data_IF_633023540311
#
_entry.id   IF_633023540311
#
_cell.length_a   1.000
_cell.length_b   1.000
_cell.length_c   1.000
_cell.angle_alpha   90.00
_cell.angle_beta   90.00
_cell.angle_gamma   90.00
#
_symmetry.space_group_name_H-M   'P 1'
#
loop_
_entity.id
_entity.type
_entity.pdbx_description
1 polymer ?
#
# COMPACT_ATOMS: atom_id res chain seq x y z
N UNK A 1 -36.20 15.99 -30.95
CA UNK A 1 -35.82 16.58 -29.64
C UNK A 1 -35.51 15.78 -28.75
N UNK A 2 -36.35 14.73 -28.57
CA UNK A 2 -36.48 13.66 -27.41
C UNK A 2 -35.41 12.93 -27.23
N UNK A 3 -35.03 12.32 -28.66
CA UNK A 3 -33.54 11.54 -28.58
C UNK A 3 -32.66 12.48 -28.45
N UNK A 4 -32.20 13.58 -29.04
CA UNK A 4 -30.90 14.06 -28.37
C UNK A 4 -31.39 14.58 -26.66
N UNK A 5 -32.24 14.70 -26.55
CA UNK A 5 -32.51 14.93 -25.20
C UNK A 5 -31.68 13.77 -24.04
N UNK A 6 -32.33 12.29 -24.63
CA UNK A 6 -31.46 11.24 -23.81
C UNK A 6 -30.57 10.96 -24.35
N UNK A 7 -29.87 11.11 -25.24
CA UNK A 7 -28.57 10.98 -25.60
C UNK A 7 -27.26 11.78 -25.15
N UNK A 8 -27.70 13.53 -24.66
CA UNK A 8 -27.08 14.01 -23.69
C UNK A 8 -27.15 13.86 -22.12
N UNK A 9 -28.51 13.07 -21.81
CA UNK A 9 -28.78 12.74 -20.57
C UNK A 9 -28.05 11.53 -20.23
N UNK A 10 -27.43 10.32 -21.63
CA UNK A 10 -27.10 9.56 -21.23
C UNK A 10 -25.77 10.07 -21.45
N UNK A 11 -24.85 10.74 -21.99
CA UNK A 11 -23.51 11.19 -21.68
C UNK A 11 -23.57 11.47 -20.79
N UNK A 12 -24.17 12.17 -20.23
CA UNK A 12 -23.87 13.10 -18.71
C UNK A 12 -23.73 11.92 -17.77
N UNK A 13 -24.90 11.12 -17.49
CA UNK A 13 -24.77 10.44 -16.67
C UNK A 13 -23.31 9.47 -16.80
N UNK A 14 -22.84 8.99 -17.84
CA UNK A 14 -21.44 8.43 -18.19
C UNK A 14 -20.34 9.31 -17.77
N UNK A 15 -20.33 10.15 -17.82
CA UNK A 15 -19.38 11.38 -17.72
C UNK A 15 -19.22 11.74 -16.01
N UNK A 16 -20.84 11.77 -15.54
CA UNK A 16 -20.33 11.74 -14.01
C UNK A 16 -20.10 10.58 -13.28
N UNK A 17 -20.46 9.01 -13.36
CA UNK A 17 -20.41 7.96 -13.54
C UNK A 17 -18.66 8.09 -13.75
N UNK A 18 -17.74 8.70 -14.40
CA UNK A 18 -16.35 8.24 -14.58
C UNK A 18 -15.83 9.38 -13.17
N UNK A 19 -16.08 10.03 -12.85
CA UNK A 19 -15.39 11.19 -12.37
C UNK A 19 -15.74 10.80 -10.58
N UNK A 20 -16.86 9.91 -10.31
CA UNK A 20 -17.17 9.23 -9.13
C UNK A 20 -15.96 8.21 -8.88
N UNK A 21 -14.96 7.39 -9.45
CA UNK A 21 -13.99 6.53 -9.57
C UNK A 21 -12.57 7.23 -9.65
N UNK A 22 -12.24 8.61 -9.64
CA UNK A 22 -11.28 8.97 -9.27
C UNK A 22 -10.55 9.90 -7.95
N UNK A 23 -9.73 8.83 -7.09
CA UNK A 23 -8.71 9.52 -6.71
C UNK A 23 -8.66 10.43 -5.96
N UNK A 24 -8.53 10.30 -4.08
CA UNK A 24 -8.03 11.41 -3.05
C UNK A 24 -7.80 10.38 -1.77
N UNK A 25 -6.86 10.58 -1.48
CA UNK A 25 -5.81 10.46 0.17
C UNK A 25 -6.58 11.75 0.56
N UNK A 26 -7.17 12.68 0.34
CA UNK A 26 -7.55 14.21 0.93
C UNK A 26 -9.04 13.69 2.14
N UNK A 27 -9.62 12.61 1.43
CA UNK A 27 -10.68 12.43 2.30
C UNK A 27 -10.53 10.96 3.22
N UNK A 28 -9.23 10.81 3.28
CA UNK A 28 -8.45 9.72 4.04
C UNK A 28 -7.95 9.77 5.22
N UNK A 29 -7.82 8.56 6.19
CA UNK A 29 -6.76 8.78 7.32
C UNK A 29 -5.60 9.06 6.90
N UNK A 30 -5.50 9.00 5.69
CA UNK A 30 -3.67 9.19 4.92
C UNK A 30 -3.70 10.57 4.54
N UNK A 31 -4.46 11.49 4.46
CA UNK A 31 -4.08 12.82 4.16
C UNK A 31 -3.98 13.27 5.91
N UNK A 32 -2.42 13.69 5.61
CA UNK A 32 -1.49 13.55 7.14
C UNK A 32 -1.72 15.28 6.90
N UNK A 33 -1.85 16.06 6.22
CA UNK A 33 -2.33 17.41 5.99
C UNK A 33 -3.20 17.85 7.45
N UNK A 34 -3.00 19.41 7.72
CA UNK A 34 -3.98 19.74 8.56
C UNK A 34 -5.54 19.54 8.55
N UNK A 35 -5.91 19.52 6.87
CA UNK A 35 -7.20 18.88 6.23
C UNK A 35 -7.77 17.78 6.85
N UNK A 36 -6.72 16.84 7.18
CA UNK A 36 -6.78 16.04 6.65
C UNK A 36 -8.11 15.32 8.33
N UNK A 37 -9.07 14.25 7.96
CA UNK A 37 -9.60 13.28 8.66
C UNK A 37 -8.95 12.54 9.98
N UNK A 38 -7.90 12.31 9.86
CA UNK A 38 -6.86 11.33 10.76
C UNK A 38 -6.84 12.30 12.35
N UNK A 39 -6.44 11.23 13.01
CA UNK A 39 -6.47 12.00 14.58
C UNK A 39 -4.50 12.31 14.74
N UNK A 40 -3.87 11.72 13.53
CA UNK A 40 -2.88 12.00 13.41
C UNK A 40 -2.46 12.78 12.29
N UNK A 41 -1.96 14.28 12.47
CA UNK A 41 -2.24 15.34 11.04
C UNK A 41 -1.06 16.36 11.50
N UNK A 42 -0.74 16.77 10.52
CA UNK A 42 -0.08 18.20 10.31
C UNK A 42 -0.83 19.37 10.96
N UNK A 43 -0.03 20.33 11.59
CA UNK A 43 -0.17 21.63 11.83
C UNK A 43 -0.66 22.50 11.36
N UNK A 44 -2.16 23.17 11.33
CA UNK A 44 -2.17 24.13 10.56
C UNK A 44 -1.06 25.73 10.30
N UNK A 45 -0.76 26.42 9.27
CA UNK A 45 -0.22 27.28 9.61
C UNK A 45 1.48 26.77 9.01
N UNK A 46 1.72 25.88 9.29
CA UNK A 46 3.30 24.72 8.77
C UNK A 46 3.21 24.53 7.47
N UNK A 47 4.33 24.21 6.96
CA UNK A 47 4.91 24.37 5.48
C UNK A 47 4.66 22.32 4.98
N UNK A 48 3.86 21.52 6.36
CA UNK A 48 2.81 20.33 6.28
C UNK A 48 1.65 20.23 5.58
N UNK A 49 1.45 21.33 4.82
CA UNK A 49 -0.08 21.45 4.15
C UNK A 49 -0.07 20.66 2.82
N UNK A 50 0.96 20.21 2.60
CA UNK A 50 1.03 19.16 1.13
C UNK A 50 0.68 17.79 1.58
N UNK A 51 -0.12 17.51 0.75
CA UNK A 51 -1.03 15.84 0.98
C UNK A 51 -0.12 14.60 0.90
N UNK A 52 0.84 14.52 -0.21
CA UNK A 52 1.79 13.84 -0.54
C UNK A 52 3.15 14.26 0.18
N UNK A 53 3.80 15.07 0.71
CA UNK A 53 5.24 15.28 1.10
C UNK A 53 5.22 14.03 2.32
N UNK A 54 4.42 13.86 2.86
CA UNK A 54 4.82 12.49 3.66
C UNK A 54 4.88 11.68 3.19
N UNK A 55 4.96 11.32 1.76
CA UNK A 55 4.87 9.78 1.15
C UNK A 55 6.56 10.17 0.04
N UNK A 56 5.88 11.51 -0.43
CA UNK A 56 6.71 11.74 -1.96
C UNK A 56 7.36 12.69 -2.24
N UNK A 57 8.42 13.14 -2.43
CA UNK A 57 9.66 14.89 -2.70
C UNK A 57 9.87 14.17 -3.98
N UNK A 58 10.11 15.40 -4.18
CA UNK A 58 10.52 15.57 -5.89
C UNK A 58 12.21 15.32 -5.94
N UNK A 59 12.91 15.74 -4.56
CA UNK A 59 14.58 15.61 -4.67
C UNK A 59 14.77 15.28 -3.09
N UNK A 60 15.92 14.67 -3.19
CA UNK A 60 16.76 14.28 -2.16
C UNK A 60 16.18 13.09 -1.59
N UNK A 61 15.40 11.83 -2.37
CA UNK A 61 14.87 10.89 -2.01
C UNK A 61 15.56 9.75 -1.97
N UNK A 62 14.87 8.66 -0.99
CA UNK A 62 16.15 6.96 -1.61
C UNK A 62 14.86 6.26 -1.76
N UNK A 63 15.33 5.81 -3.07
CA UNK A 63 14.23 4.71 -4.03
C UNK A 63 13.58 5.57 -5.15
N UNK A 64 14.06 4.41 -6.25
CA UNK A 64 14.29 5.35 -7.73
C UNK A 64 12.55 5.54 -8.40
N UNK A 65 11.81 4.31 -7.32
CA UNK A 65 11.01 4.29 -8.34
C UNK A 65 9.69 5.21 -7.97
N UNK A 66 9.87 5.56 -7.06
CA UNK A 66 8.51 6.66 -6.34
C UNK A 66 8.93 8.12 -5.78
N UNK A 67 10.26 8.20 -6.10
CA UNK A 67 10.73 9.65 -5.00
C UNK A 67 10.16 9.15 -3.82
N UNK A 68 10.75 8.24 -3.14
CA UNK A 68 10.21 8.33 -1.64
C UNK A 68 10.50 8.90 -0.79
N UNK A 69 9.87 9.50 0.35
CA UNK A 69 10.50 10.62 1.14
C UNK A 69 10.92 10.04 2.37
N UNK A 70 10.90 8.42 2.78
CA UNK A 70 11.24 8.19 3.88
C UNK A 70 12.15 6.89 3.58
N UNK A 71 12.79 6.16 5.17
CA UNK A 71 14.18 5.79 5.10
C UNK A 71 13.03 4.11 5.51
N UNK A 72 13.12 3.53 4.49
CA UNK A 72 12.76 1.87 4.23
C UNK A 72 13.36 1.33 5.41
N UNK A 73 12.42 0.20 6.26
CA UNK A 73 13.11 -0.25 7.51
C UNK A 73 14.05 -1.54 7.19
N UNK A 74 14.65 -2.11 7.67
CA UNK A 74 15.64 -3.37 7.30
C UNK A 74 14.48 -4.12 6.75
N UNK A 75 14.64 -4.63 5.79
CA UNK A 75 13.71 -5.88 5.30
C UNK A 75 13.78 -7.28 6.57
N UNK A 76 14.87 -7.56 7.34
CA UNK A 76 15.11 -8.83 8.47
C UNK A 76 14.15 -8.41 9.49
N UNK A 77 13.59 -6.72 9.93
CA UNK A 77 12.76 -6.59 10.86
C UNK A 77 11.59 -7.11 11.33
N UNK A 78 10.57 -7.75 9.75
CA UNK A 78 9.40 -8.40 10.02
C UNK A 78 9.41 -10.19 9.93
N UNK A 79 8.25 -10.42 10.72
CA UNK A 79 7.66 -11.91 10.74
C UNK A 79 6.90 -12.55 9.63
N UNK A 80 6.97 -12.71 9.06
CA UNK A 80 6.40 -12.96 7.70
C UNK A 80 5.84 -14.03 7.74
N UNK A 81 4.77 -14.58 7.32
CA UNK A 81 3.92 -15.95 7.22
C UNK A 81 5.00 -16.92 6.67
N UNK A 82 5.05 -18.48 7.33
CA UNK A 82 6.34 -19.39 7.33
C UNK A 82 4.55 -20.71 7.69
N UNK A 83 4.06 -20.82 6.11
CA UNK A 83 3.16 -22.14 6.28
C UNK A 83 2.27 -22.65 7.83
N UNK A 84 1.42 -23.88 7.81
CA UNK A 84 0.45 -23.91 6.97
C UNK A 84 -0.73 -23.52 7.09
N UNK A 85 -1.66 -22.86 5.95
CA UNK A 85 -3.04 -22.11 6.18
C UNK A 85 -3.36 -21.74 5.10
N UNK A 86 -2.99 -21.10 3.53
CA UNK A 86 -0.92 -20.56 3.90
C UNK A 86 -0.55 -22.21 3.19
N UNK A 87 -0.96 -23.20 2.89
CA UNK A 87 -0.47 -24.35 3.37
C UNK A 87 0.80 -24.99 2.28
N UNK A 88 1.95 -25.01 3.19
CA UNK A 88 3.61 -25.58 2.68
C UNK A 88 4.21 -24.74 1.31
N UNK A 89 4.59 -23.85 1.75
CA UNK A 89 6.07 -23.43 0.98
C UNK A 89 5.94 -22.42 2.23
N UNK A 90 7.29 -22.93 2.57
CA UNK A 90 8.78 -22.08 3.25
C UNK A 90 9.14 -20.93 2.74
N UNK A 91 8.23 -19.78 2.81
CA UNK A 91 8.71 -18.58 1.96
C UNK A 91 9.46 -17.61 3.19
N UNK A 92 10.96 -17.45 2.30
CA UNK A 92 11.88 -16.97 3.29
C UNK A 92 11.91 -15.86 4.73
N UNK A 93 11.99 -16.03 5.68
CA UNK A 93 11.28 -15.30 7.18
C UNK A 93 12.08 -14.14 7.02
N UNK A 94 11.30 -12.81 6.52
CA UNK A 94 11.09 -11.44 5.97
C UNK A 94 10.97 -11.17 4.67
N UNK A 95 10.68 -9.69 4.47
CA UNK A 95 10.61 -8.84 3.10
C UNK A 95 12.15 -9.18 2.58
N UNK A 96 12.49 -9.03 1.30
CA UNK A 96 13.77 -8.67 0.82
C UNK A 96 13.90 -7.11 0.78
N UNK A 97 15.18 -7.06 0.49
CA UNK A 97 15.65 -5.60 0.57
C UNK A 97 14.43 -4.31 -0.89
N UNK A 98 14.21 -4.99 -1.74
CA UNK A 98 13.76 -4.17 -2.82
C UNK A 98 12.18 -4.96 -2.33
N UNK A 99 11.64 -5.32 -1.72
CA UNK A 99 9.92 -5.06 -1.50
C UNK A 99 9.40 -4.18 -1.32
N UNK A 100 8.68 -3.73 -1.88
CA UNK A 100 7.48 -2.50 -2.29
C UNK A 100 6.79 -2.14 -0.86
N UNK A 101 6.76 -3.73 -0.23
CA UNK A 101 5.80 -3.60 0.94
C UNK A 101 6.53 -2.52 2.20
N UNK A 102 8.16 -2.56 2.15
CA UNK A 102 8.92 -1.63 2.78
C UNK A 102 8.35 -0.38 3.06
N UNK A 103 8.02 0.08 1.83
CA UNK A 103 7.63 1.67 1.82
C UNK A 103 6.46 1.99 2.74
N UNK A 104 5.39 1.10 2.43
CA UNK A 104 4.19 0.89 3.65
C UNK A 104 4.85 0.88 4.99
N UNK A 105 5.79 -0.26 5.49
CA UNK A 105 6.25 -0.27 6.34
C UNK A 105 6.75 0.57 6.66
N UNK A 106 7.63 1.73 6.08
CA UNK A 106 8.05 2.84 6.87
C UNK A 106 7.07 4.19 7.44
N UNK A 107 5.79 3.48 7.77
CA UNK A 107 5.07 3.99 8.55
C UNK A 107 4.15 3.33 9.41
N UNK A 108 4.26 1.62 9.35
CA UNK A 108 3.28 0.40 9.57
C UNK A 108 4.14 -0.15 10.68
N UNK A 109 5.35 -0.07 10.84
CA UNK A 109 5.89 -0.96 11.47
C UNK A 109 5.68 -1.25 13.30
N UNK A 110 5.03 0.07 13.25
CA UNK A 110 4.87 -0.07 14.66
C UNK A 110 6.26 0.81 15.68
N UNK A 111 7.13 1.28 14.49
CA UNK A 111 8.27 1.55 15.65
C UNK A 111 8.67 3.55 14.96
N UNK A 112 8.48 3.12 13.70
CA UNK A 112 9.41 4.30 13.21
C UNK A 112 8.34 5.34 13.10
N UNK A 113 8.95 6.63 13.42
CA UNK A 113 8.18 8.16 13.74
C UNK A 113 7.34 8.53 12.06
N UNK A 114 6.00 8.93 12.69
CA UNK A 114 5.21 9.27 10.98
C UNK A 114 6.18 10.82 10.60
N UNK A 115 7.00 11.67 11.46
CA UNK A 115 7.58 12.75 10.65
C UNK A 115 8.66 13.21 10.57
N UNK A 116 9.45 11.34 10.18
CA UNK A 116 10.60 10.92 9.70
C UNK A 116 10.86 11.01 8.49
N UNK A 117 10.52 12.34 7.51
CA UNK A 117 10.56 12.32 6.02
C UNK A 117 11.91 12.83 5.92
N UNK A 118 12.52 12.62 4.44
CA UNK A 118 13.64 13.29 4.35
C UNK A 118 13.55 14.31 3.88
N UNK A 119 12.53 15.15 2.78
CA UNK A 119 12.79 16.35 2.29
C UNK A 119 11.82 17.22 2.84
N UNK A 120 11.29 17.85 3.42
CA UNK A 120 10.38 18.68 4.06
C UNK A 120 10.12 19.58 3.68
N UNK A 121 10.85 20.14 2.14
CA UNK A 121 10.73 21.49 1.65
C UNK A 121 11.55 22.67 2.12
N UNK A 122 11.99 23.10 1.59
CA UNK A 122 13.13 24.73 1.90
C UNK A 122 12.10 25.12 3.31
N UNK A 123 13.40 25.93 3.85
CA UNK A 123 12.73 26.06 5.43
C UNK A 123 12.05 25.77 6.54
N UNK A 124 12.26 24.06 6.34
CA UNK A 124 11.65 23.22 7.30
C UNK A 124 12.99 22.71 8.10
N UNK A 125 13.04 22.71 9.18
CA UNK A 125 13.73 21.88 10.40
C UNK A 125 12.99 20.76 10.82
N UNK A 126 11.55 20.68 11.23
CA UNK A 126 10.57 19.58 11.63
C UNK A 126 9.61 19.21 10.78
N UNK A 127 9.03 18.15 9.85
CA UNK A 127 7.35 18.06 10.28
C UNK A 127 6.97 17.86 11.29
N UNK A 128 6.06 18.52 11.63
CA UNK A 128 5.20 18.74 12.88
C UNK A 128 4.07 17.86 12.30
N UNK A 129 4.37 16.91 12.77
CA UNK A 129 3.03 15.58 13.45
C UNK A 129 2.26 15.84 14.63
N UNK A 130 1.02 15.80 15.07
CA UNK A 130 0.40 16.02 16.37
C UNK A 130 -0.75 15.00 16.28
N UNK A 131 -1.49 14.88 17.97
CA UNK A 131 -3.20 14.24 17.68
C UNK A 131 -3.98 15.42 17.68
N UNK A 132 -5.18 15.50 16.87
CA UNK A 132 -6.04 16.49 16.31
C UNK A 132 -6.34 16.93 18.06
N UNK A 133 -5.90 18.77 17.94
CA UNK A 133 -7.11 19.26 19.45
C UNK A 133 -5.56 19.11 20.51
N UNK A 134 -4.35 18.71 20.04
CA UNK A 134 -2.92 18.99 20.73
C UNK A 134 -2.03 20.34 20.02
N UNK A 135 -2.31 21.15 21.09
CA UNK A 135 -1.73 22.59 20.12
C UNK A 135 -0.26 22.84 20.04
N UNK A 136 0.72 21.94 19.00
CA UNK A 136 2.03 21.59 18.71
C UNK A 136 2.93 21.43 19.86
N UNK A 137 2.37 20.29 20.61
CA UNK A 137 3.21 19.55 21.88
C UNK A 137 4.26 18.67 20.59
N UNK A 138 5.81 18.99 20.39
CA UNK A 138 6.28 17.84 19.67
C UNK A 138 5.67 16.12 20.24
N UNK A 139 5.79 15.69 19.19
CA UNK A 139 4.98 13.93 19.24
C UNK A 139 6.03 13.36 20.43
N UNK A 140 5.38 12.82 21.21
CA UNK A 140 5.43 12.05 22.03
C UNK A 140 6.83 11.06 21.52
N UNK A 141 7.94 11.52 22.19
CA UNK A 141 9.05 11.16 22.06
C UNK A 141 9.12 9.74 22.34
N UNK A 142 9.13 8.47 21.53
CA UNK A 142 9.10 7.02 22.25
C UNK A 142 8.21 6.50 22.69
N UNK A 143 6.46 6.44 22.06
CA UNK A 143 5.96 5.68 21.98
C UNK A 143 5.36 5.12 20.63
N UNK A 144 5.50 3.81 20.30
CA UNK A 144 4.87 2.71 19.56
C UNK A 144 3.42 3.21 19.35
N UNK A 145 3.11 3.91 18.12
CA UNK A 145 1.67 3.68 17.80
C UNK A 145 1.59 2.86 16.71
N UNK A 146 1.10 2.13 16.77
CA UNK A 146 0.62 0.88 15.87
C UNK A 146 -0.62 2.09 15.63
N UNK A 147 -0.13 2.23 13.92
CA UNK A 147 -0.56 3.04 12.77
C UNK A 147 -1.14 1.95 11.91
N UNK A 148 -2.94 1.68 12.44
CA UNK A 148 -3.40 0.92 11.57
C UNK A 148 -3.69 -0.68 12.18
N UNK A 149 -3.13 -0.43 13.02
CA UNK A 149 -2.98 -2.18 13.92
C UNK A 149 -1.44 -3.14 13.41
N UNK A 150 -0.88 -2.49 12.90
CA UNK A 150 0.52 -2.93 12.19
C UNK A 150 1.27 -2.93 12.87
N UNK A 151 2.20 -4.02 12.82
CA UNK A 151 3.82 -3.97 13.59
C UNK A 151 4.58 -4.97 12.83
N UNK A 152 5.46 -5.21 13.08
CA UNK A 152 7.02 -6.05 12.43
C UNK A 152 6.19 -7.38 12.55
N UNK A 153 5.50 -7.79 13.55
CA UNK A 153 5.31 -8.99 13.31
C UNK A 153 3.62 -9.66 12.61
N UNK A 154 3.66 -10.07 11.02
CA UNK A 154 2.75 -9.97 10.09
C UNK A 154 1.99 -11.38 10.01
N UNK A 155 2.58 -12.08 10.49
CA UNK A 155 2.07 -13.76 10.29
C UNK A 155 1.16 -13.73 10.71
N UNK A 156 0.60 -13.44 11.07
CA UNK A 156 -1.34 -13.70 11.63
C UNK A 156 -2.38 -12.74 10.68
N UNK A 157 -1.80 -11.88 9.88
CA UNK A 157 -3.25 -11.07 9.73
C UNK A 157 -2.62 -10.40 8.46
N UNK A 158 -1.33 -10.68 7.54
CA UNK A 158 -0.96 -9.74 6.39
C UNK A 158 -0.46 -10.58 5.62
N UNK A 159 -0.83 -11.40 4.39
CA UNK A 159 -0.43 -12.29 3.35
C UNK A 159 0.36 -11.71 2.69
N UNK A 160 1.99 -10.64 2.90
CA UNK A 160 2.27 -10.63 1.74
C UNK A 160 3.83 -11.27 1.49
N UNK A 161 4.40 -10.61 0.28
CA UNK A 161 5.81 -11.08 0.22
C UNK A 161 5.41 -12.61 -0.63
N UNK A 162 4.29 -13.05 -1.32
CA UNK A 162 4.72 -14.23 -1.70
C UNK A 162 5.17 -14.12 -2.84
N UNK A 163 5.96 -14.90 -3.38
CA UNK A 163 5.95 -15.45 -5.01
C UNK A 163 4.77 -16.18 -5.62
N UNK A 164 3.98 -15.79 -7.03
CA UNK A 164 2.92 -16.24 -7.01
C UNK A 164 3.45 -17.03 -8.00
N UNK A 165 3.08 -18.38 -7.81
CA UNK A 165 3.79 -19.54 -9.03
C UNK A 165 2.42 -20.01 -10.15
N UNK A 166 3.16 -20.16 -11.27
CA UNK A 166 1.89 -20.39 -12.00
C UNK A 166 0.69 -21.62 -12.39
N UNK A 167 1.45 -22.62 -11.34
CA UNK A 167 0.86 -24.01 -10.78
C UNK A 167 -0.28 -23.93 -9.67
N UNK A 168 -0.86 -23.05 -9.58
CA UNK A 168 -1.77 -23.50 -8.05
C UNK A 168 -3.07 -23.54 -8.42
N UNK A 169 -4.11 -24.58 -8.80
CA UNK A 169 -5.30 -24.82 -9.19
C UNK A 169 -6.24 -23.55 -8.36
N UNK A 170 -6.09 -24.09 -6.80
CA UNK A 170 -6.64 -22.83 -6.11
C UNK A 170 -6.92 -21.46 -5.70
N UNK A 171 -6.27 -20.68 -6.81
CA UNK A 171 -5.87 -19.61 -7.22
C UNK A 171 -6.36 -19.13 -8.51
N UNK A 172 -7.28 -17.89 -8.88
CA UNK A 172 -7.21 -16.68 -10.08
C UNK A 172 -5.81 -16.31 -10.37
N UNK A 173 -4.93 -17.15 -11.50
CA UNK A 173 -4.06 -16.67 -11.49
C UNK A 173 -4.06 -15.42 -12.80
N UNK A 174 -4.98 -15.56 -13.40
CA UNK A 174 -5.00 -14.17 -14.37
C UNK A 174 -4.56 -15.19 -16.07
N UNK A 175 -4.11 -14.05 -16.54
CA UNK A 175 -3.17 -14.31 -18.11
C UNK A 175 -1.86 -14.60 -17.89
N UNK A 176 -1.12 -14.35 -17.28
CA UNK A 176 0.54 -14.38 -16.73
C UNK A 176 0.88 -13.99 -15.91
N UNK A 177 0.50 -15.25 -14.70
CA UNK A 177 0.98 -14.53 -13.27
C UNK A 177 2.30 -14.67 -12.74
N UNK A 178 3.41 -15.51 -13.60
CA UNK A 178 4.78 -15.29 -13.24
C UNK A 178 5.74 -14.52 -13.95
N UNK A 179 5.34 -13.87 -15.52
CA UNK A 179 5.66 -12.74 -15.72
C UNK A 179 4.99 -11.55 -16.40
N UNK A 180 4.08 -11.98 -15.83
CA UNK A 180 3.01 -10.66 -16.20
C UNK A 180 2.92 -9.38 -14.47
N UNK A 181 2.51 -8.26 -15.18
CA UNK A 181 1.97 -7.16 -13.68
C UNK A 181 1.16 -7.64 -12.73
N UNK A 182 -0.14 -8.34 -13.33
CA UNK A 182 -1.10 -8.77 -12.54
C UNK A 182 -1.74 -10.12 -12.42
N UNK A 183 -2.69 -10.44 -11.02
CA UNK A 183 -3.18 -11.74 -11.09
C UNK A 183 -4.55 -11.71 -10.52
N UNK A 184 -5.25 -12.44 -10.76
CA UNK A 184 -6.85 -12.49 -10.08
C UNK A 184 -7.30 -12.53 -11.46
N UNK A 185 -8.95 -13.06 -10.84
CA UNK A 185 -10.21 -12.44 -12.19
C UNK A 185 -9.66 -11.28 -12.79
N UNK A 186 -10.14 -11.14 -14.32
CA UNK A 186 -9.60 -10.34 -15.18
C UNK A 186 -8.64 -9.54 -14.67
N UNK A 187 -7.24 -9.87 -14.17
CA UNK A 187 -6.54 -9.15 -13.69
C UNK A 187 -5.70 -7.89 -12.85
N UNK A 188 -6.84 -8.29 -12.00
CA UNK A 188 -7.57 -7.29 -10.91
C UNK A 188 -6.50 -7.00 -10.09
N UNK A 189 -5.82 -7.69 -9.32
CA UNK A 189 -4.20 -7.28 -8.66
C UNK A 189 -3.07 -7.53 -8.91
N UNK A 190 -2.49 -6.25 -9.01
CA UNK A 190 -1.30 -6.29 -9.44
C UNK A 190 -0.02 -6.61 -8.68
N UNK A 191 1.10 -7.16 -9.66
CA UNK A 191 1.93 -8.13 -8.73
C UNK A 191 3.68 -7.40 -8.85
N UNK A 192 3.93 -7.37 -7.46
CA UNK A 192 5.62 -6.51 -8.03
C UNK A 192 6.46 -7.21 -7.95
N UNK A 193 7.55 -6.32 -8.37
CA UNK A 193 8.71 -6.90 -8.76
C UNK A 193 9.84 -7.67 -7.27
N UNK A 194 9.86 -9.02 -7.72
CA UNK A 194 10.96 -9.41 -6.68
C UNK A 194 12.05 -10.07 -7.41
N UNK A 195 13.30 -8.95 -7.41
CA UNK A 195 14.49 -8.74 -7.83
C UNK A 195 14.75 -10.81 -8.31
N UNK A 196 14.94 -10.54 -9.60
CA UNK A 196 15.36 -12.20 -10.43
C UNK A 196 17.07 -11.90 -9.49
N UNK A 197 17.33 -13.40 -8.55
CA UNK A 197 18.64 -13.18 -8.18
C UNK A 197 18.54 -14.92 -8.01
N UNK A 198 18.20 -15.92 -9.06
CA UNK A 198 18.63 -17.03 -9.24
C UNK A 198 17.28 -17.85 -8.92
N UNK A 199 17.11 -19.00 -9.33
CA UNK A 199 16.35 -20.32 -9.27
C UNK A 199 16.66 -20.57 -7.09
N UNK A 200 15.73 -21.25 -7.26
CA UNK A 200 15.70 -23.10 -6.92
C UNK A 200 14.34 -23.73 -6.74
N UNK A 201 14.33 -24.46 -7.53
CA UNK A 201 13.70 -25.64 -7.55
C UNK A 201 13.35 -26.12 -6.08
N UNK A 202 12.23 -26.96 -5.82
CA UNK A 202 12.45 -28.42 -4.74
C UNK A 202 13.02 -27.75 -3.48
N UNK A 203 13.30 -27.25 -3.34
CA UNK A 203 14.37 -26.97 -1.96
C UNK A 203 14.52 -25.02 -1.33
N UNK A 204 13.88 -24.52 -2.42
CA UNK A 204 14.08 -22.87 -1.72
C UNK A 204 13.63 -22.04 -2.60
N UNK A 205 12.42 -22.57 -3.71
CA UNK A 205 12.10 -21.65 -4.75
C UNK A 205 11.69 -19.88 -5.07
N UNK A 206 12.39 -19.17 -5.05
CA UNK A 206 11.92 -18.01 -6.03
C UNK A 206 11.96 -18.08 -7.21
N UNK A 207 11.03 -19.37 -8.19
CA UNK A 207 11.14 -19.25 -9.44
C UNK A 207 9.90 -18.02 -9.71
N UNK A 208 9.20 -17.07 -9.78
CA UNK A 208 8.72 -16.13 -10.12
C UNK A 208 9.34 -14.66 -9.82
N UNK A 209 9.32 -14.10 -10.87
CA UNK A 209 10.10 -12.16 -10.21
C UNK A 209 8.91 -11.45 -10.33
N UNK A 210 8.21 -11.78 -9.43
CA UNK A 210 6.88 -10.98 -8.77
C UNK A 210 6.12 -11.98 -7.52
N UNK A 211 6.03 -11.05 -7.12
CA UNK A 211 5.18 -11.17 -5.39
C UNK A 211 4.01 -10.25 -5.48
N UNK A 212 3.03 -11.13 -4.45
CA UNK A 212 1.80 -10.02 -3.77
C UNK A 212 2.96 -9.67 -2.74
N UNK A 213 2.45 -8.44 -2.88
CA UNK A 213 3.12 -7.59 -1.98
C UNK A 213 1.82 -6.21 -1.68
N UNK A 214 1.92 -5.47 0.02
CA UNK A 214 0.88 -4.85 0.14
C UNK A 214 0.19 -4.03 -0.70
N UNK A 215 1.12 -3.54 -1.92
CA UNK A 215 0.54 -3.49 -2.85
C UNK A 215 -0.69 -3.77 -3.77
N UNK A 216 -0.70 -4.79 -3.70
CA UNK A 216 -1.68 -5.54 -4.68
C UNK A 216 -2.67 -5.94 -3.87
N UNK A 217 -3.10 -6.03 -2.55
CA UNK A 217 -4.69 -5.79 -1.85
C UNK A 217 -4.73 -4.64 -2.12
N UNK A 218 -3.98 -3.67 -2.03
CA UNK A 218 -4.32 -2.07 -1.34
C UNK A 218 -3.71 -0.77 -2.56
N UNK A 219 -4.77 -0.07 -2.58
CA UNK A 219 -4.47 1.20 -3.66
C UNK A 219 -4.43 2.50 -2.89
N UNK A 220 -3.31 2.67 -1.92
CA UNK A 220 -3.17 3.62 -1.72
C UNK A 220 -3.87 4.74 -2.31
N UNK A 221 -3.61 5.44 -3.09
CA UNK A 221 -4.28 6.81 -3.86
C UNK A 221 -6.23 6.34 -4.10
N UNK A 222 -6.46 5.40 -3.80
CA UNK A 222 -8.00 5.03 -3.64
C UNK A 222 -8.08 4.63 -2.56
N UNK A 223 -8.91 5.40 -2.38
CA UNK A 223 -9.97 5.13 -0.93
C UNK A 223 -11.19 4.94 -0.86
N UNK A 224 -11.84 4.26 -2.22
CA UNK A 224 -13.15 3.59 -2.19
C UNK A 224 -13.36 2.62 -1.46
N UNK A 225 -12.36 1.59 -1.34
CA UNK A 225 -12.45 0.75 -0.26
C UNK A 225 -11.63 0.45 1.29
N UNK A 226 -12.53 1.45 2.24
CA UNK A 226 -11.30 0.93 3.49
C UNK A 226 -11.07 -0.38 3.78
N UNK A 227 -9.68 0.03 4.23
CA UNK A 227 -8.56 1.02 4.04
C UNK A 227 -7.60 0.87 3.06
N UNK A 228 -8.43 1.32 1.77
CA UNK A 228 -7.37 1.29 0.32
C UNK A 228 -7.83 0.06 -0.67
N UNK A 229 -8.45 -0.91 -0.04
CA UNK A 229 -8.84 -2.29 -0.64
C UNK A 229 -8.59 -2.27 -2.44
N UNK A 230 -8.56 -2.79 -3.07
CA UNK A 230 -8.74 -3.31 -4.59
C UNK A 230 -9.98 -3.55 -5.00
N UNK A 231 -10.31 -4.18 -3.78
CA UNK A 231 -11.71 -4.86 -3.93
C UNK A 231 -12.76 -4.80 -2.72
N UNK A 232 -13.96 -4.68 -2.97
CA UNK A 232 -14.44 -4.93 -1.33
C UNK A 232 -14.41 -6.23 -0.73
N UNK A 233 -14.71 -5.98 0.52
CA UNK A 233 -15.20 -7.20 1.43
C UNK A 233 -16.23 -8.04 1.15
N UNK A 234 -17.35 -7.18 0.56
CA UNK A 234 -18.55 -7.56 0.49
C UNK A 234 -18.83 -8.88 -0.39
N UNK A 235 -19.09 -10.17 0.20
CA UNK A 235 -19.31 -11.68 -0.73
C UNK A 235 -17.93 -12.23 -1.03
N UNK A 236 -17.08 -11.34 0.12
CA UNK A 236 -15.53 -12.36 -0.06
C UNK A 236 -15.04 -11.71 -1.35
N UNK A 237 -15.46 -10.35 -2.19
CA UNK A 237 -15.11 -10.57 -3.39
C UNK A 237 -13.68 -10.13 -3.67
N UNK A 238 -12.74 -9.57 -2.72
CA UNK A 238 -11.54 -9.14 -2.49
C UNK A 238 -10.55 -10.68 -2.90
N UNK A 239 -11.16 -11.86 -1.90
CA UNK A 239 -10.86 -13.39 -1.87
C UNK A 239 -11.26 -13.88 -2.81
N UNK A 240 -12.42 -13.94 -3.64
CA UNK A 240 -12.48 -14.17 -4.44
C UNK A 240 -12.28 -14.09 -5.80
N UNK A 241 -11.40 -12.90 -5.32
CA UNK A 241 -10.81 -12.08 -6.82
C UNK A 241 -9.34 -13.22 -7.05
N UNK A 242 -8.82 -13.36 -5.92
CA UNK A 242 -7.79 -14.36 -6.04
C UNK A 242 -7.68 -16.07 -5.74
N UNK A 243 -8.68 -16.12 -5.16
CA UNK A 243 -8.99 -17.75 -4.69
C UNK A 243 -10.68 -18.02 -5.88
N UNK A 244 -9.85 -19.42 -6.43
CA UNK A 244 -11.38 -20.14 -7.19
C UNK A 244 -11.33 -20.96 -5.96
N UNK A 245 -12.54 -20.58 -5.38
CA UNK A 245 -13.09 -21.95 -4.97
C UNK A 245 -14.41 -22.21 -5.04
#
# INVERSE_FOLDING_TARGET
MKKVLALVAATGLIAAASLASAATIVNSKHNLSPTGIGAIKGTAGTNTSQICVYCHAPHQTTGYAVLWNRNNPAATKFTLYSGVGMNSRQFASGFTTDSTSLFCMSCHDGSTSMNSVHNKGANITNVALGYAGDAGLPMITGNSVTVGGLSSNLKGTHPVNFPVTTADPTLNLGSNPTTGTKMGLADAFPLYKATAGGSVNNDGARSSTRSLECGSCHAVHDSQYSPFLRATLNGSTLCLGCHNK
#
